data_IF_988480061512
#
_entry.id   IF_988480061512
#
_cell.length_a   1.000
_cell.length_b   1.000
_cell.length_c   1.000
_cell.angle_alpha   90.00
_cell.angle_beta   90.00
_cell.angle_gamma   90.00
#
_symmetry.space_group_name_H-M   'P 1'
#
loop_
_entity.id
_entity.type
_entity.pdbx_description
1 polymer ?
#
# COMPACT_ATOMS: atom_id res chain seq x y z
N UNK A 1 -3.82 4.56 -6.08
CA UNK A 1 -3.22 5.20 -5.01
C UNK A 1 -4.75 6.38 -4.57
N UNK A 2 -4.39 7.04 -5.77
CA UNK A 2 -5.77 8.28 -5.44
C UNK A 2 -6.93 7.88 -5.45
N UNK A 3 -7.40 7.27 -5.71
CA UNK A 3 -9.15 6.87 -5.87
C UNK A 3 -9.01 5.57 -4.37
N UNK A 4 -8.16 5.54 -2.97
CA UNK A 4 -8.56 5.01 -1.96
C UNK A 4 -7.56 3.56 -2.76
N UNK A 5 -7.20 3.22 -3.22
CA UNK A 5 -7.02 1.86 -3.68
C UNK A 5 -5.55 1.67 -3.02
N UNK A 6 -4.97 0.29 -1.98
CA UNK A 6 -3.83 0.10 -2.03
C UNK A 6 -2.74 -0.42 -3.07
N UNK A 7 -1.85 0.45 -3.21
CA UNK A 7 -1.29 -0.37 -4.63
C UNK A 7 0.16 -0.68 -4.82
N UNK A 8 0.19 -2.20 -5.04
CA UNK A 8 1.82 -2.74 -4.74
C UNK A 8 2.76 -1.93 -6.24
N UNK A 9 3.97 -1.75 -6.07
CA UNK A 9 5.01 -1.74 -6.67
C UNK A 9 6.53 -2.75 -6.47
N UNK A 10 6.74 -3.70 -7.65
CA UNK A 10 7.90 -4.36 -7.40
C UNK A 10 9.10 -3.69 -7.16
N UNK A 11 9.24 -2.25 -7.82
CA UNK A 11 10.36 -1.37 -7.72
C UNK A 11 10.08 -0.15 -7.47
N UNK A 12 11.10 0.69 -6.50
CA UNK A 12 10.44 2.00 -6.32
C UNK A 12 10.64 3.01 -7.35
N UNK A 13 9.68 4.09 -7.44
CA UNK A 13 9.71 5.24 -8.30
C UNK A 13 11.28 5.47 -8.02
N UNK A 14 11.93 6.30 -8.52
CA UNK A 14 12.96 6.81 -8.06
C UNK A 14 12.38 8.64 -8.24
N UNK A 15 12.33 8.40 -6.29
CA UNK A 15 11.48 8.75 -5.25
C UNK A 15 12.73 9.01 -4.00
N UNK A 16 13.36 7.94 -4.02
CA UNK A 16 13.82 7.51 -2.77
C UNK A 16 15.20 8.58 -1.94
N UNK A 17 15.38 9.69 -3.00
CA UNK A 17 16.23 11.04 -2.87
C UNK A 17 15.77 11.96 -1.82
N UNK A 18 14.24 11.69 -1.58
CA UNK A 18 13.54 12.58 -0.66
C UNK A 18 13.10 11.82 0.26
N UNK A 19 13.02 11.94 1.37
CA UNK A 19 12.61 10.91 2.55
C UNK A 19 10.89 11.71 2.99
N UNK A 20 11.03 12.90 2.68
CA UNK A 20 9.59 13.25 2.65
C UNK A 20 8.54 12.90 1.40
N UNK A 21 9.48 12.79 0.43
CA UNK A 21 8.44 12.38 -1.10
C UNK A 21 8.06 10.51 -0.57
N UNK A 22 9.24 10.05 -0.33
CA UNK A 22 9.10 8.63 0.11
C UNK A 22 7.90 8.10 1.09
N UNK A 23 8.48 9.29 2.20
CA UNK A 23 7.32 9.02 3.48
C UNK A 23 6.36 9.40 3.28
N UNK A 24 5.73 10.29 2.29
CA UNK A 24 3.83 10.49 1.51
C UNK A 24 3.86 9.44 1.11
N UNK A 25 4.59 9.11 -0.06
CA UNK A 25 4.19 7.96 -1.06
C UNK A 25 3.55 6.52 -0.29
N UNK A 26 4.61 6.48 0.75
CA UNK A 26 4.45 4.93 1.76
C UNK A 26 3.32 5.01 2.58
N UNK A 27 3.45 6.12 3.04
CA UNK A 27 2.17 6.03 4.59
C UNK A 27 1.34 6.95 4.63
N UNK A 28 1.98 8.55 4.39
CA UNK A 28 1.22 9.62 4.47
C UNK A 28 -0.11 9.73 3.77
N UNK A 29 -0.02 9.40 2.56
CA UNK A 29 -1.02 9.46 1.77
C UNK A 29 -2.56 8.54 2.50
N UNK A 30 -1.88 7.59 3.01
CA UNK A 30 -3.13 6.59 3.57
C UNK A 30 -4.29 7.56 4.55
N UNK A 31 -3.41 8.56 5.29
CA UNK A 31 -4.31 9.27 6.17
C UNK A 31 -5.10 10.00 5.51
N UNK A 32 -4.75 10.49 3.74
CA UNK A 32 -5.10 12.07 3.19
C UNK A 32 -6.16 10.79 2.15
N UNK A 33 -6.25 9.74 1.64
CA UNK A 33 -7.04 9.38 0.60
C UNK A 33 -7.47 8.05 1.26
N UNK A 34 -7.37 7.46 1.83
CA UNK A 34 -7.10 5.98 2.45
C UNK A 34 -6.39 5.26 1.87
N UNK A 35 -5.13 5.03 1.18
CA UNK A 35 -4.54 3.95 0.62
C UNK A 35 -2.97 4.96 0.34
N UNK A 36 -2.06 4.06 0.00
CA UNK A 36 -0.73 4.73 -0.26
C UNK A 36 0.20 3.30 -0.98
N UNK A 37 1.20 3.50 -1.35
CA UNK A 37 1.86 2.81 -2.46
C UNK A 37 2.47 1.65 -1.43
N UNK A 38 3.00 0.35 -1.72
CA UNK A 38 4.03 -0.26 -0.98
C UNK A 38 4.74 -0.58 -1.94
N UNK A 39 6.16 -1.15 -1.52
CA UNK A 39 7.44 -1.56 -2.38
C UNK A 39 7.56 -2.78 -1.70
N UNK A 40 7.52 -4.06 -2.86
CA UNK A 40 7.88 -5.52 -2.29
C UNK A 40 8.61 -6.02 -3.44
N UNK A 41 9.95 -6.18 -3.57
CA UNK A 41 10.28 -6.67 -4.88
C UNK A 41 10.11 -8.47 -4.74
N UNK A 42 9.76 -9.18 -3.57
CA UNK A 42 9.71 -10.41 -3.24
C UNK A 42 8.06 -10.95 -4.15
N UNK A 43 7.53 -11.16 -4.75
CA UNK A 43 6.24 -11.23 -5.38
C UNK A 43 5.50 -12.48 -4.94
N UNK A 44 6.13 -13.14 -3.87
CA UNK A 44 5.69 -14.12 -2.61
C UNK A 44 4.87 -13.21 -1.52
N UNK A 45 6.20 -12.26 -0.98
CA UNK A 45 5.66 -11.18 -0.06
C UNK A 45 4.66 -10.32 -0.62
N UNK A 46 4.88 -9.66 -1.87
CA UNK A 46 3.70 -9.28 -2.56
C UNK A 46 2.44 -9.62 -2.14
N UNK A 47 1.82 -10.67 -2.95
CA UNK A 47 0.93 -11.63 -2.67
C UNK A 47 0.14 -11.61 -0.96
N UNK A 48 1.18 -11.69 -0.14
CA UNK A 48 0.94 -12.31 1.13
C UNK A 48 0.40 -10.58 1.75
N UNK A 49 1.30 -9.43 1.56
CA UNK A 49 0.67 -7.94 1.61
C UNK A 49 -0.50 -7.58 1.08
N UNK A 50 -0.67 -8.12 -0.79
CA UNK A 50 -2.29 -7.58 -1.27
C UNK A 50 -3.07 -8.42 -0.18
N UNK A 51 -3.39 -9.90 0.01
CA UNK A 51 -4.08 -10.58 0.31
C UNK A 51 -4.30 -10.21 2.30
N UNK A 52 -3.70 -10.19 2.72
CA UNK A 52 -3.71 -9.09 3.89
C UNK A 52 -4.16 -7.68 4.16
N UNK A 53 -3.76 -6.87 3.23
CA UNK A 53 -5.04 -5.84 2.43
C UNK A 53 -6.48 -5.99 2.64
N UNK A 54 -6.47 -6.85 1.21
CA UNK A 54 -7.83 -7.23 1.19
C UNK A 54 -9.02 -7.99 2.68
N UNK A 55 -8.00 -8.57 3.37
CA UNK A 55 -8.58 -9.44 4.32
C UNK A 55 -9.46 -7.78 5.51
N UNK A 56 -8.60 -7.37 5.91
CA UNK A 56 -8.16 -5.95 6.64
C UNK A 56 -9.79 -5.21 6.27
N UNK A 57 -9.77 -5.08 4.74
CA UNK A 57 -10.73 -4.51 4.11
C UNK A 57 -12.42 -5.26 4.37
N UNK A 58 -11.97 -6.29 4.37
CA UNK A 58 -13.15 -7.21 4.54
C UNK A 58 -13.48 -7.28 5.99
N UNK A 59 -12.71 -7.06 6.88
CA UNK A 59 -13.02 -7.21 7.94
C UNK A 59 -13.98 -6.41 8.70
N UNK A 60 -13.06 -4.66 8.13
CA UNK A 60 -13.66 -3.53 8.04
C UNK A 60 -14.99 -3.21 7.58
N UNK A 61 -15.47 -4.41 6.90
CA UNK A 61 -16.89 -4.00 6.01
C UNK A 61 -17.73 -5.20 7.37
N UNK A 62 -17.09 -6.05 8.20
CA UNK A 62 -18.30 -7.29 8.84
C UNK A 62 -17.99 -8.37 8.08
N UNK A 63 -17.31 -8.62 7.16
CA UNK A 63 -17.07 -9.86 6.17
C UNK A 63 -16.14 -10.89 6.91
N UNK A 64 -16.29 -12.04 7.31
CA UNK A 64 -15.28 -12.77 7.34
C UNK A 64 -14.05 -12.84 6.41
N UNK A 65 -12.69 -12.81 6.86
CA UNK A 65 -11.61 -13.25 6.60
C UNK A 65 -11.20 -13.90 5.28
#
# INVERSE_FOLDING_TARGET
VASGIYTHLGHPPNITGSKIVTNLALAGLNDLVGACFVVEPDPFKAADLIDARIKNKRTALGLTA
#
